data_IF_376597393993
#
_entry.id   IF_376597393993
#
_cell.length_a   1.000
_cell.length_b   1.000
_cell.length_c   1.000
_cell.angle_alpha   90.00
_cell.angle_beta   90.00
_cell.angle_gamma   90.00
#
_symmetry.space_group_name_H-M   'P 1'
#
loop_
_entity.id
_entity.type
_entity.pdbx_description
1 polymer ?
#
# COMPACT_ATOMS: atom_id res chain seq x y z
N UNK A 1 70.09 34.01 -17.25
CA UNK A 1 69.23 32.99 -17.94
C UNK A 1 68.99 31.85 -17.40
N UNK A 2 70.23 31.20 -17.22
CA UNK A 2 70.12 29.65 -16.63
C UNK A 2 69.75 29.71 -15.08
N UNK A 3 70.58 30.79 -13.91
CA UNK A 3 70.20 31.24 -12.64
C UNK A 3 68.38 30.97 -12.30
N UNK A 4 67.75 31.69 -13.62
CA UNK A 4 66.17 31.65 -13.13
C UNK A 4 65.47 30.68 -13.66
N UNK A 5 65.84 29.63 -14.44
CA UNK A 5 65.41 28.51 -14.22
C UNK A 5 65.67 27.61 -13.27
N UNK A 6 66.57 27.30 -12.69
CA UNK A 6 66.56 26.76 -11.53
C UNK A 6 65.79 26.86 -10.18
N UNK A 7 65.60 28.15 -9.92
CA UNK A 7 64.60 28.43 -8.66
C UNK A 7 63.50 28.25 -9.24
N UNK A 8 63.18 28.62 -10.60
CA UNK A 8 61.28 28.24 -11.10
C UNK A 8 61.23 26.30 -10.86
N UNK A 9 62.03 25.28 -10.79
CA UNK A 9 62.28 24.44 -10.81
C UNK A 9 61.69 23.57 -9.30
N UNK A 10 62.70 24.23 -8.34
CA UNK A 10 62.77 23.95 -6.87
C UNK A 10 61.41 24.51 -6.59
N UNK A 11 60.71 25.75 -7.27
CA UNK A 11 59.38 25.95 -6.26
C UNK A 11 58.21 25.26 -6.77
N UNK A 12 58.34 24.63 -8.25
CA UNK A 12 57.25 23.92 -8.03
C UNK A 12 57.55 22.60 -7.73
N UNK A 13 58.17 21.87 -7.12
CA UNK A 13 58.54 21.27 -6.63
C UNK A 13 58.10 20.92 -5.23
N UNK A 14 58.09 22.30 -4.04
CA UNK A 14 57.96 22.06 -2.48
C UNK A 14 56.63 22.63 -2.47
N UNK A 15 55.84 22.98 -3.43
CA UNK A 15 54.22 23.34 -3.39
C UNK A 15 53.58 21.74 -4.55
N UNK A 16 53.96 20.94 -4.83
CA UNK A 16 53.51 19.87 -5.10
C UNK A 16 53.44 18.75 -4.01
N UNK A 17 54.51 18.73 -3.10
CA UNK A 17 54.48 17.80 -2.24
C UNK A 17 53.55 18.71 -0.88
N UNK A 18 53.25 19.75 -0.57
CA UNK A 18 52.46 20.28 0.24
C UNK A 18 50.80 19.83 -0.20
N UNK A 19 50.61 20.42 -1.57
CA UNK A 19 49.27 19.19 -1.94
C UNK A 19 48.76 17.66 -1.75
N UNK A 20 50.06 16.99 -1.80
CA UNK A 20 49.71 15.82 -1.83
C UNK A 20 49.24 15.64 -0.77
N UNK A 21 50.11 16.40 0.58
CA UNK A 21 49.54 16.02 1.79
C UNK A 21 47.93 16.20 2.26
N UNK A 22 47.37 17.40 1.81
CA UNK A 22 45.92 17.73 2.27
C UNK A 22 45.15 16.70 1.31
N UNK A 23 45.23 16.09 -0.18
CA UNK A 23 44.86 15.34 -0.61
C UNK A 23 44.55 14.22 -0.05
N UNK A 24 45.26 13.64 0.68
CA UNK A 24 45.14 12.48 1.60
C UNK A 24 44.42 12.23 2.91
N UNK A 25 44.05 13.26 3.66
CA UNK A 25 43.83 13.80 4.80
C UNK A 25 42.29 14.47 4.69
N UNK A 26 41.13 14.35 3.59
CA UNK A 26 40.23 14.11 3.49
C UNK A 26 39.35 12.89 3.94
N UNK A 27 38.90 12.56 4.81
CA UNK A 27 38.12 11.60 4.92
C UNK A 27 36.75 11.58 4.53
N UNK A 28 37.20 10.50 3.71
CA UNK A 28 36.31 9.92 2.49
C UNK A 28 35.34 9.09 3.62
N UNK A 29 34.37 10.32 3.01
CA UNK A 29 33.13 9.61 4.14
C UNK A 29 32.45 8.20 3.40
N UNK A 30 32.74 7.47 4.03
CA UNK A 30 32.15 5.89 3.56
C UNK A 30 30.42 6.21 3.58
N UNK A 31 29.83 6.39 2.35
CA UNK A 31 28.62 6.45 2.09
C UNK A 31 28.33 4.78 2.30
N UNK A 32 28.47 4.30 3.29
CA UNK A 32 27.50 3.13 3.71
C UNK A 32 26.75 2.81 2.68
N UNK A 33 26.28 2.17 1.52
CA UNK A 33 25.43 1.62 1.33
C UNK A 33 24.00 1.16 1.85
N UNK A 34 22.97 2.05 1.51
CA UNK A 34 21.82 1.85 2.56
C UNK A 34 21.41 0.49 2.21
N UNK A 35 20.29 -0.36 3.27
CA UNK A 35 19.96 -1.60 3.27
C UNK A 35 18.81 -0.94 2.70
N UNK A 36 18.23 -2.72 1.85
CA UNK A 36 16.63 -2.60 0.98
C UNK A 36 15.84 -3.74 2.12
N UNK A 37 14.65 -3.17 2.24
CA UNK A 37 14.21 -4.00 2.79
C UNK A 37 12.68 -4.28 1.68
N UNK A 38 12.44 -5.76 1.44
CA UNK A 38 11.93 -6.19 0.53
C UNK A 38 10.23 -5.33 0.62
N UNK A 39 9.72 -4.59 -0.77
CA UNK A 39 7.92 -4.37 -0.06
C UNK A 39 7.66 -5.56 0.15
N UNK A 40 6.14 -5.12 1.09
CA UNK A 40 5.23 -6.44 1.36
C UNK A 40 4.32 -5.83 0.93
N UNK A 41 3.16 -6.84 0.95
CA UNK A 41 1.66 -6.58 1.13
C UNK A 41 1.13 -5.43 1.73
N UNK A 42 1.32 -5.73 2.86
CA UNK A 42 1.25 -5.02 4.13
C UNK A 42 1.62 -3.28 3.73
N UNK A 43 2.89 -3.01 3.48
CA UNK A 43 3.01 -1.85 2.51
C UNK A 43 2.43 -0.90 1.76
N UNK A 44 1.93 -2.04 0.74
CA UNK A 44 1.49 -1.58 -0.65
C UNK A 44 0.10 -1.41 -0.34
N UNK A 45 -0.78 -2.13 0.54
CA UNK A 45 -1.99 -1.49 1.47
C UNK A 45 -1.96 -0.08 2.04
N UNK A 46 -0.81 -0.11 3.16
CA UNK A 46 -0.57 0.94 3.94
C UNK A 46 -0.29 2.24 3.06
N UNK A 47 0.07 1.91 1.83
CA UNK A 47 0.56 3.20 0.64
C UNK A 47 -1.07 3.34 0.20
N UNK A 48 -2.28 2.77 0.03
CA UNK A 48 -3.25 2.72 -0.70
C UNK A 48 -4.19 3.49 0.47
N UNK A 49 -4.11 3.00 1.51
CA UNK A 49 -4.89 3.61 2.68
C UNK A 49 -4.27 4.84 2.49
N UNK A 50 -3.43 5.50 2.91
CA UNK A 50 -2.67 6.55 3.04
C UNK A 50 -3.37 7.78 1.76
N UNK A 51 -3.22 7.16 0.41
CA UNK A 51 -3.56 8.10 -0.72
C UNK A 51 -5.02 8.07 -0.72
N UNK A 52 -5.66 7.31 -0.65
CA UNK A 52 -7.28 7.17 -0.90
C UNK A 52 -8.32 7.02 0.26
N UNK A 53 -7.99 6.10 1.24
CA UNK A 53 -8.28 4.92 2.12
C UNK A 53 -8.75 3.81 1.42
N UNK A 54 -8.07 3.60 0.23
CA UNK A 54 -8.07 2.38 -0.41
C UNK A 54 -9.18 2.51 -0.88
N UNK A 55 -10.36 3.59 -1.49
CA UNK A 55 -11.50 3.53 -2.21
C UNK A 55 -11.45 3.39 -3.54
N UNK A 56 -12.16 1.44 -3.66
CA UNK A 56 -12.27 1.20 -4.98
C UNK A 56 -13.45 1.67 -5.82
N UNK A 57 -13.96 2.62 -5.69
CA UNK A 57 -15.11 3.31 -6.32
C UNK A 57 -14.24 4.41 -6.74
N UNK A 58 -12.79 5.11 -6.46
CA UNK A 58 -12.37 6.21 -7.06
C UNK A 58 -12.13 5.52 -8.69
N UNK A 59 -12.31 6.32 -9.75
CA UNK A 59 -12.08 6.18 -11.15
C UNK A 59 -11.07 6.99 -11.42
N UNK A 60 -11.08 7.53 -12.62
CA UNK A 60 -10.29 8.35 -13.10
C UNK A 60 -10.56 9.86 -13.80
N UNK A 61 -9.96 10.76 -12.22
CA UNK A 61 -9.81 12.00 -12.51
C UNK A 61 -9.03 12.02 -14.13
N UNK A 62 -10.03 13.18 -15.07
CA UNK A 62 -9.55 13.48 -16.02
C UNK A 62 -8.89 14.32 -15.98
N UNK A 63 -8.06 15.12 -17.25
CA UNK A 63 -6.95 16.40 -17.14
C UNK A 63 -6.73 17.17 -15.84
N UNK A 64 -6.59 16.64 -14.64
CA UNK A 64 -5.69 16.87 -13.78
C UNK A 64 -4.29 17.74 -14.24
N UNK A 65 -4.42 19.37 -13.94
CA UNK A 65 -3.49 19.97 -14.06
C UNK A 65 -3.43 20.28 -15.24
N UNK A 66 -4.76 19.99 -16.70
CA UNK A 66 -4.10 20.02 -18.02
C UNK A 66 -3.61 18.77 -18.93
N UNK A 67 -3.24 18.17 -18.50
CA UNK A 67 -2.06 17.21 -19.56
C UNK A 67 -2.28 15.52 -18.58
N UNK A 68 -2.61 14.93 -17.32
CA UNK A 68 -2.77 13.72 -16.88
C UNK A 68 -3.75 13.37 -16.26
N UNK A 69 -4.39 12.22 -16.61
CA UNK A 69 -5.57 11.48 -15.46
C UNK A 69 -4.50 10.54 -14.50
N UNK A 70 -5.15 10.59 -13.59
CA UNK A 70 -5.13 10.46 -11.92
C UNK A 70 -5.85 9.26 -11.40
N UNK A 71 -6.03 8.16 -11.69
CA UNK A 71 -6.81 6.91 -11.95
C UNK A 71 -7.00 5.78 -10.32
N UNK A 72 -8.23 5.17 -9.96
CA UNK A 72 -8.18 4.16 -9.15
C UNK A 72 -7.67 4.37 -7.72
N UNK A 73 -7.47 3.30 -6.83
CA UNK A 73 -7.84 3.79 -4.97
C UNK A 73 -5.79 3.88 -5.02
N UNK A 74 -5.06 3.91 -6.04
CA UNK A 74 -3.82 4.20 -5.73
C UNK A 74 -3.89 5.51 -6.01
N UNK A 75 -4.23 6.35 -7.02
CA UNK A 75 -3.83 7.16 -7.75
C UNK A 75 -3.00 7.45 -8.53
N UNK A 76 -2.67 6.85 -9.45
CA UNK A 76 -1.23 6.97 -10.24
C UNK A 76 -2.10 7.26 -11.38
N UNK A 77 -0.68 7.99 -11.82
CA UNK A 77 -0.66 7.98 -13.58
C UNK A 77 -0.51 7.20 -14.38
N UNK A 78 -0.76 7.46 -15.88
CA UNK A 78 -0.12 6.81 -16.62
C UNK A 78 1.55 6.96 -17.03
N UNK A 79 1.90 7.43 -16.40
CA UNK A 79 3.21 7.49 -16.68
C UNK A 79 3.84 6.40 -15.50
N UNK A 80 3.41 6.61 -13.89
CA UNK A 80 3.57 5.77 -12.65
C UNK A 80 3.37 4.51 -13.61
N UNK A 81 2.49 3.80 -14.39
CA UNK A 81 1.81 2.74 -14.63
C UNK A 81 3.12 2.43 -15.78
N UNK A 82 3.38 2.97 -16.80
CA UNK A 82 4.59 3.08 -17.84
C UNK A 82 5.67 2.20 -16.83
N UNK A 83 6.34 3.41 -16.13
CA UNK A 83 7.34 3.03 -15.38
C UNK A 83 6.83 1.38 -14.32
N UNK A 84 5.94 1.30 -14.00
CA UNK A 84 5.53 -0.18 -13.01
C UNK A 84 5.26 -1.10 -14.30
N UNK A 85 5.70 -1.33 -15.54
CA UNK A 85 5.53 -1.83 -16.33
C UNK A 85 5.06 -2.37 -17.03
N UNK A 86 3.70 -1.64 -17.02
CA UNK A 86 2.50 -1.26 -17.81
C UNK A 86 1.79 -2.27 -17.47
N UNK A 87 1.28 -3.12 -16.33
CA UNK A 87 0.66 -4.52 -16.26
C UNK A 87 -1.24 -4.28 -16.58
N UNK A 88 -1.39 -5.16 -17.06
CA UNK A 88 -2.89 -5.26 -17.80
C UNK A 88 -3.67 -6.61 -16.77
N UNK A 89 -4.85 -5.81 -16.91
CA UNK A 89 -5.84 -7.18 -16.14
C UNK A 89 -5.95 -8.62 -16.80
N UNK A 90 -5.97 -8.62 -18.36
CA UNK A 90 -5.88 -9.69 -19.33
C UNK A 90 -5.05 -9.18 -20.54
N UNK A 91 -4.57 -10.11 -21.19
CA UNK A 91 -3.61 -9.82 -22.00
C UNK A 91 -4.14 -9.48 -23.08
N UNK A 92 -5.18 -9.44 -23.47
CA UNK A 92 -6.01 -8.85 -24.66
C UNK A 92 -6.11 -7.29 -24.70
N UNK A 93 -6.03 -6.92 -23.02
CA UNK A 93 -5.61 -5.55 -22.94
C UNK A 93 -4.79 -4.26 -23.69
N UNK A 94 -3.26 -5.30 -23.89
CA UNK A 94 -2.15 -4.87 -24.67
C UNK A 94 -2.74 -4.44 -26.10
N UNK A 95 -3.55 -4.80 -26.52
CA UNK A 95 -4.02 -4.69 -27.54
C UNK A 95 -4.80 -3.09 -27.90
N UNK A 96 -5.08 -2.42 -26.59
CA UNK A 96 -5.69 -0.67 -26.46
C UNK A 96 -4.53 0.12 -26.55
N UNK A 97 -4.89 1.06 -26.51
CA UNK A 97 -4.27 1.61 -26.54
C UNK A 97 -4.31 2.58 -24.97
N UNK A 98 -2.69 3.35 -24.98
CA UNK A 98 -2.13 2.86 -23.46
C UNK A 98 -2.56 3.77 -22.58
N UNK A 99 -4.04 4.55 -22.80
CA UNK A 99 -5.14 5.60 -22.05
C UNK A 99 -5.79 4.74 -21.66
N UNK A 100 -6.10 3.58 -22.47
CA UNK A 100 -7.38 2.58 -22.13
C UNK A 100 -6.90 1.12 -21.24
N UNK A 101 -5.75 0.80 -21.94
CA UNK A 101 -5.13 0.03 -20.78
C UNK A 101 -4.73 0.14 -19.24
N UNK A 102 -4.22 1.57 -19.52
CA UNK A 102 -3.93 2.61 -17.90
C UNK A 102 -5.05 2.54 -17.46
N UNK A 103 -6.39 2.52 -17.91
CA UNK A 103 -7.55 3.04 -17.20
C UNK A 103 -8.38 1.90 -16.45
N UNK A 104 -8.16 1.07 -17.44
CA UNK A 104 -8.43 -0.51 -16.83
C UNK A 104 -7.49 -1.04 -15.74
N UNK A 105 -6.49 -0.63 -15.76
CA UNK A 105 -5.27 -1.15 -14.81
C UNK A 105 -5.25 -0.51 -13.51
N UNK A 106 -5.12 0.78 -13.53
CA UNK A 106 -5.56 1.21 -12.35
C UNK A 106 -6.48 1.41 -11.77
N UNK A 107 -8.36 1.32 -12.61
CA UNK A 107 -9.33 1.22 -11.64
C UNK A 107 -9.76 -0.64 -11.06
N UNK A 108 -8.64 -1.24 -11.19
CA UNK A 108 -8.55 -2.65 -10.57
C UNK A 108 -7.44 -2.32 -9.43
N UNK A 109 -7.73 -3.50 -8.46
CA UNK A 109 -7.07 -3.24 -6.83
C UNK A 109 -5.84 -4.32 -7.26
N UNK A 110 -5.68 -4.82 -7.68
CA UNK A 110 -4.72 -6.04 -8.06
C UNK A 110 -4.04 -5.68 -9.39
N UNK A 111 -4.11 -5.14 -10.88
CA UNK A 111 -3.33 -4.20 -11.29
C UNK A 111 -2.65 -3.08 -11.03
N UNK A 112 -3.20 -2.02 -10.30
CA UNK A 112 -2.93 -0.95 -9.87
C UNK A 112 -1.94 -1.28 -8.79
N UNK A 113 -1.77 -2.11 -7.55
CA UNK A 113 -0.87 -2.50 -6.89
C UNK A 113 0.18 -3.25 -7.50
N UNK A 114 -0.10 -3.89 -8.58
CA UNK A 114 1.15 -4.44 -9.10
C UNK A 114 1.90 -3.17 -9.94
N UNK A 115 1.06 -2.00 -11.09
CA UNK A 115 1.95 -1.10 -11.54
C UNK A 115 2.65 -0.15 -10.30
N UNK A 116 2.20 -0.06 -8.60
CA UNK A 116 2.24 1.04 -7.96
C UNK A 116 3.83 0.15 -7.21
N UNK A 117 3.78 -1.17 -6.91
CA UNK A 117 4.40 -2.25 -6.49
C UNK A 117 6.06 -2.25 -7.55
N UNK A 118 5.80 -2.45 -8.98
CA UNK A 118 6.72 -2.18 -9.90
C UNK A 118 7.20 -0.74 -9.82
N UNK A 119 6.58 0.17 -9.64
CA UNK A 119 7.05 1.73 -10.06
C UNK A 119 8.28 1.99 -8.84
N UNK A 120 7.44 1.73 -7.39
CA UNK A 120 8.26 2.22 -6.38
C UNK A 120 9.33 1.17 -6.02
N UNK A 121 9.37 0.05 -6.29
CA UNK A 121 10.66 -1.03 -6.65
C UNK A 121 11.69 -0.40 -7.58
N UNK A 122 11.27 0.14 -8.45
CA UNK A 122 12.39 0.61 -9.83
C UNK A 122 13.00 1.99 -9.30
N UNK A 123 12.06 2.24 -8.34
CA UNK A 123 13.10 3.75 -8.28
C UNK A 123 13.33 3.63 -6.53
N UNK A 124 13.28 3.01 -5.94
CA UNK A 124 14.09 2.44 -4.63
C UNK A 124 15.02 3.28 -4.40
N UNK A 125 14.95 4.11 -3.47
CA UNK A 125 15.83 5.16 -2.56
C UNK A 125 15.60 5.26 -1.39
N UNK A 126 16.91 6.02 -0.67
CA UNK A 126 17.02 6.17 0.63
C UNK A 126 16.30 7.82 0.83
N UNK A 127 14.95 7.97 1.22
CA UNK A 127 13.76 9.38 0.67
C UNK A 127 14.69 9.97 1.84
N UNK A 128 15.03 10.13 3.55
CA UNK A 128 15.07 10.33 4.83
C UNK A 128 16.04 10.15 4.86
N UNK A 129 17.31 9.54 4.46
CA UNK A 129 18.84 9.43 4.90
C UNK A 129 18.96 8.38 5.87
N UNK A 130 18.07 7.75 6.18
CA UNK A 130 18.59 6.99 7.40
C UNK A 130 19.05 5.67 7.72
N UNK A 131 19.62 5.08 6.10
CA UNK A 131 20.75 4.35 5.84
C UNK A 131 19.85 2.87 5.31
N UNK A 132 18.21 3.30 5.26
CA UNK A 132 17.60 2.09 5.14
C UNK A 132 16.55 2.37 4.22
N UNK A 133 16.46 1.86 2.71
CA UNK A 133 15.08 2.17 2.03
C UNK A 133 14.03 0.77 2.19
N UNK A 134 13.00 1.32 3.36
CA UNK A 134 11.42 0.66 3.67
C UNK A 134 10.61 1.11 3.04
N UNK A 135 9.59 0.41 3.79
CA UNK A 135 8.10 0.96 3.27
C UNK A 135 7.88 2.38 3.01
N UNK A 136 8.39 3.09 4.38
CA UNK A 136 8.09 4.61 4.16
C UNK A 136 8.92 5.35 3.10
N UNK A 137 9.97 5.24 2.71
CA UNK A 137 10.54 5.53 1.35
C UNK A 137 9.70 5.04 0.04
N UNK A 138 9.31 4.12 0.04
CA UNK A 138 8.52 3.97 -1.11
C UNK A 138 6.98 4.19 -1.10
N UNK A 139 6.22 4.77 -0.16
CA UNK A 139 5.42 5.74 0.21
C UNK A 139 6.05 6.61 -0.43
N UNK A 140 6.90 7.78 0.09
CA UNK A 140 7.44 8.67 -0.17
C UNK A 140 7.09 9.36 -2.19
N UNK A 141 8.08 7.41 -2.29
CA UNK A 141 8.01 7.82 -3.65
C UNK A 141 6.94 8.12 -4.32
N UNK A 142 5.95 7.00 -4.07
CA UNK A 142 4.38 6.97 -4.31
C UNK A 142 4.07 8.10 -4.38
N UNK A 143 3.74 9.00 -3.45
CA UNK A 143 3.66 10.22 -2.91
C UNK A 143 3.70 11.32 -4.13
N UNK A 144 5.41 11.40 -4.17
CA UNK A 144 5.79 12.34 -4.58
C UNK A 144 6.64 11.75 -5.76
N UNK A 145 6.93 10.67 -6.04
CA UNK A 145 8.09 10.08 -7.45
C UNK A 145 9.04 10.36 -7.27
N UNK A 146 9.85 9.72 -7.85
CA UNK A 146 11.13 9.39 -7.78
C UNK A 146 12.12 10.71 -7.63
N UNK A 147 12.20 11.64 -8.04
CA UNK A 147 13.37 12.86 -7.90
C UNK A 147 12.50 13.82 -6.74
N UNK A 148 11.75 13.53 -6.15
CA UNK A 148 11.05 14.65 -5.08
C UNK A 148 10.31 13.81 -3.75
N UNK A 149 11.22 12.28 -3.26
CA UNK A 149 10.95 11.60 -2.31
C UNK A 149 11.06 12.34 -0.91
N UNK A 150 12.33 12.93 -0.70
CA UNK A 150 12.85 13.55 0.24
C UNK A 150 12.04 14.65 0.69
N UNK A 151 11.08 14.92 0.07
CA UNK A 151 9.94 15.94 -0.03
C UNK A 151 9.29 15.22 1.62
N UNK A 152 9.00 16.11 2.92
CA UNK A 152 8.22 15.39 4.32
C UNK A 152 6.94 14.82 3.76
N UNK A 153 6.43 14.02 4.33
CA UNK A 153 4.94 13.83 3.71
C UNK A 153 4.15 14.40 4.76
N UNK A 154 3.08 15.01 4.32
CA UNK A 154 1.91 15.58 5.01
C UNK A 154 1.34 15.07 5.95
N UNK A 155 1.21 15.60 7.16
CA UNK A 155 0.72 14.56 8.56
C UNK A 155 -0.55 14.15 7.92
N UNK A 156 -1.37 14.66 7.03
CA UNK A 156 -2.80 13.53 6.66
C UNK A 156 -2.33 12.46 6.16
N UNK A 157 -1.73 12.43 5.14
CA UNK A 157 -1.01 10.95 4.63
C UNK A 157 -0.13 10.62 5.52
N UNK A 158 0.82 11.23 6.47
CA UNK A 158 1.65 9.98 7.20
C UNK A 158 0.85 9.41 8.16
N UNK A 159 0.04 9.71 8.75
CA UNK A 159 -1.02 9.50 9.86
C UNK A 159 -1.65 8.30 9.46
N UNK A 160 -2.34 8.38 8.36
CA UNK A 160 -2.97 7.23 7.50
C UNK A 160 -2.09 5.88 7.25
N UNK A 161 -0.97 6.86 7.00
CA UNK A 161 0.38 5.66 6.82
C UNK A 161 0.49 5.05 8.14
N UNK A 162 0.79 5.93 8.80
CA UNK A 162 1.27 4.84 10.50
C UNK A 162 0.27 4.17 11.10
N UNK A 163 -1.10 4.81 11.19
CA UNK A 163 -2.20 4.02 11.84
C UNK A 163 -2.36 2.64 11.28
N UNK A 164 -2.09 2.66 9.76
CA UNK A 164 -2.53 1.34 9.03
C UNK A 164 -0.99 0.71 8.98
N UNK A 165 -0.24 0.93 9.49
CA UNK A 165 1.18 0.34 9.26
C UNK A 165 1.60 -0.32 10.83
N UNK A 166 1.53 0.48 11.87
CA UNK A 166 1.53 -0.13 12.85
C UNK A 166 0.76 -1.27 12.85
N UNK A 167 -1.08 -0.89 12.97
CA UNK A 167 -1.89 -1.80 13.64
C UNK A 167 -1.45 -3.77 12.55
N UNK A 168 -1.17 -3.85 11.45
CA UNK A 168 -0.78 -4.63 10.48
C UNK A 168 0.34 -5.28 11.10
N UNK A 169 2.23 -4.37 11.01
CA UNK A 169 2.72 -5.43 11.40
C UNK A 169 2.60 -6.07 12.81
N UNK A 170 1.59 -5.32 14.03
CA UNK A 170 1.50 -5.90 15.07
C UNK A 170 0.94 -7.15 14.92
N UNK A 171 -0.22 -7.18 14.00
CA UNK A 171 -0.63 -8.72 14.05
C UNK A 171 0.18 -9.65 12.75
N UNK A 172 1.03 -8.69 12.06
CA UNK A 172 2.08 -9.96 11.32
C UNK A 172 2.52 -10.52 12.78
N UNK A 173 3.15 -9.99 13.78
CA UNK A 173 3.78 -10.60 14.83
C UNK A 173 3.03 -11.21 15.79
N UNK A 174 1.61 -11.06 15.90
CA UNK A 174 0.72 -12.11 16.32
C UNK A 174 0.44 -13.36 15.48
N UNK A 175 0.62 -13.14 14.19
CA UNK A 175 0.65 -14.82 13.35
C UNK A 175 2.03 -15.31 13.53
N UNK A 176 2.74 -14.82 13.30
CA UNK A 176 4.20 -15.15 13.93
C UNK A 176 4.46 -15.93 15.32
N UNK A 177 3.75 -15.34 16.47
CA UNK A 177 3.59 -16.08 17.65
C UNK A 177 2.62 -17.30 17.45
N UNK A 178 1.09 -17.14 16.56
CA UNK A 178 0.93 -18.27 16.48
C UNK A 178 1.06 -19.76 15.32
N UNK A 179 1.48 -19.52 14.60
CA UNK A 179 2.51 -20.34 14.02
C UNK A 179 3.56 -20.76 14.68
N UNK A 180 4.11 -20.65 15.48
CA UNK A 180 5.33 -21.04 16.66
C UNK A 180 4.12 -21.85 17.50
N UNK A 181 3.42 -22.75 17.52
CA UNK A 181 3.49 -23.61 18.80
C UNK A 181 4.39 -24.11 18.82
N UNK A 182 5.19 -24.33 20.03
CA UNK A 182 6.43 -25.33 20.56
C UNK A 182 5.53 -26.76 20.61
N UNK A 183 5.81 -27.38 19.98
CA UNK A 183 5.55 -29.00 20.16
C UNK A 183 5.24 -29.73 21.31
N UNK A 184 5.56 -28.56 22.52
CA UNK A 184 5.56 -29.18 23.85
C UNK A 184 4.47 -28.41 24.97
N UNK A 185 3.22 -29.08 24.37
CA UNK A 185 2.21 -28.43 25.80
C UNK A 185 1.20 -29.50 25.45
N UNK A 186 1.29 -30.85 25.62
CA UNK A 186 0.34 -32.39 25.27
C UNK A 186 -0.18 -32.76 26.70
N UNK A 187 0.79 -31.90 27.89
CA UNK A 187 0.69 -33.18 29.24
C UNK A 187 -0.33 -31.89 30.08
N UNK A 188 -0.69 -31.05 30.20
CA UNK A 188 -1.46 -30.08 30.81
C UNK A 188 -3.25 -29.88 30.99
N UNK A 189 -3.13 -31.07 30.39
CA UNK A 189 -5.12 -30.93 30.38
C UNK A 189 -5.86 -32.91 30.91
N UNK A 190 -4.89 -33.24 31.76
CA UNK A 190 -5.27 -34.27 32.66
C UNK A 190 -5.20 -34.43 33.62
N UNK A 191 -6.02 -34.50 34.89
CA UNK A 191 -5.91 -34.39 36.26
C UNK A 191 -6.83 -33.27 36.57
N UNK A 192 -7.98 -33.29 36.88
CA UNK A 192 -8.57 -32.53 38.14
C UNK A 192 -10.03 -32.14 37.19
N UNK A 193 -10.50 -33.47 36.46
CA UNK A 193 -12.38 -33.38 36.42
C UNK A 193 -13.00 -34.63 36.16
N UNK A 194 -13.13 -35.10 37.73
CA UNK A 194 -13.57 -36.66 38.04
C UNK A 194 -13.59 -36.44 39.32
N UNK A 195 -14.51 -36.28 40.38
CA UNK A 195 -14.86 -36.51 41.76
C UNK A 195 -15.42 -35.26 42.15
N UNK A 196 -15.49 -34.25 41.99
CA UNK A 196 -16.04 -33.44 42.55
C UNK A 196 -17.64 -32.57 41.80
N UNK A 197 -18.75 -33.23 42.15
CA UNK A 197 -19.75 -32.40 41.85
C UNK A 197 -21.23 -33.61 42.39
N UNK A 198 -21.15 -34.73 43.26
CA UNK A 198 -22.16 -34.81 43.44
C UNK A 198 -22.17 -34.44 44.69
N UNK A 199 -22.88 -33.06 44.97
CA UNK A 199 -23.59 -32.75 45.97
C UNK A 199 -24.57 -31.57 45.85
N UNK A 200 -25.57 -31.66 44.65
CA UNK A 200 -26.54 -30.16 44.55
C UNK A 200 -27.28 -30.21 43.53
N UNK A 201 -27.91 -31.91 43.65
CA UNK A 201 -29.18 -32.25 43.01
C UNK A 201 -30.40 -32.68 44.62
N UNK A 202 -31.25 -32.26 44.56
CA UNK A 202 -32.23 -32.61 45.46
C UNK A 202 -32.90 -31.39 46.38
N UNK A 203 -33.29 -30.01 45.82
CA UNK A 203 -33.89 -29.64 46.60
C UNK A 203 -34.90 -28.32 45.58
N UNK A 204 -36.06 -28.73 45.27
CA UNK A 204 -37.00 -27.75 44.62
C UNK A 204 -37.03 -27.90 43.17
N UNK A 205 -37.99 -29.35 43.46
CA UNK A 205 -39.34 -29.21 42.25
C UNK A 205 -39.84 -30.86 42.41
N UNK A 206 -40.73 -30.34 43.33
CA UNK A 206 -41.75 -31.43 43.47
C UNK A 206 -43.15 -30.84 44.31
N UNK A 207 -44.25 -31.03 43.33
CA UNK A 207 -45.84 -30.53 44.10
C UNK A 207 -45.57 -28.59 43.30
N UNK A 208 -46.97 -28.53 42.62
CA UNK A 208 -48.08 -29.15 42.25
C UNK A 208 -48.66 -28.51 40.84
N UNK A 209 -48.74 -29.40 40.07
CA UNK A 209 -50.38 -29.83 39.77
C UNK A 209 -51.10 -28.53 39.48
N UNK A 210 -51.35 -28.33 38.07
CA UNK A 210 -52.42 -28.62 37.42
C UNK A 210 -53.00 -27.78 36.22
N UNK A 211 -53.97 -28.88 35.32
CA UNK A 211 -53.96 -28.19 33.73
C UNK A 211 -55.13 -27.63 33.08
N UNK A 212 -55.88 -27.51 32.19
CA UNK A 212 -55.50 -27.08 30.84
C UNK A 212 -56.11 -25.67 29.78
N UNK A 213 -55.83 -25.62 28.74
CA UNK A 213 -56.58 -24.63 27.50
C UNK A 213 -55.79 -24.23 26.22
N UNK A 214 -55.44 -24.66 25.58
CA UNK A 214 -55.98 -24.93 24.26
C UNK A 214 -55.98 -23.81 22.93
N UNK A 215 -55.28 -23.98 22.08
CA UNK A 215 -54.97 -23.85 20.50
C UNK A 215 -55.12 -21.78 20.19
N UNK A 216 -54.24 -21.61 19.53
CA UNK A 216 -54.04 -21.70 17.94
C UNK A 216 -53.01 -21.62 17.25
N UNK A 217 -53.03 -21.87 16.07
CA UNK A 217 -51.83 -21.50 15.02
C UNK A 217 -52.56 -20.19 14.04
N UNK A 218 -52.16 -18.86 13.91
CA UNK A 218 -52.55 -18.35 12.46
C UNK A 218 -51.17 -18.09 11.56
N UNK A 219 -51.18 -18.93 10.44
CA UNK A 219 -50.52 -18.16 9.39
C UNK A 219 -51.14 -16.99 8.85
N UNK A 220 -50.11 -15.83 8.31
CA UNK A 220 -51.07 -15.27 7.48
C UNK A 220 -49.82 -14.54 6.80
N UNK A 221 -48.87 -14.56 5.88
CA UNK A 221 -49.04 -14.43 4.19
C UNK A 221 -49.31 -13.07 3.97
N UNK A 222 -48.50 -12.57 3.22
CA UNK A 222 -48.03 -11.21 2.04
C UNK A 222 -47.29 -11.70 1.03
N UNK A 223 -47.64 -12.12 0.35
CA UNK A 223 -46.78 -12.35 -1.48
C UNK A 223 -47.62 -10.47 -1.74
N UNK A 224 -46.88 -9.59 -2.37
CA UNK A 224 -46.77 -9.52 -3.36
C UNK A 224 -45.52 -8.31 -4.27
N UNK A 225 -45.33 -8.92 -5.19
CA UNK A 225 -44.26 -8.59 -6.06
C UNK A 225 -45.28 -7.11 -6.70
N UNK A 226 -44.84 -5.77 -6.83
CA UNK A 226 -45.18 -5.45 -8.03
C UNK A 226 -43.79 -4.56 -9.09
N UNK A 227 -43.54 -4.95 -10.42
CA UNK A 227 -42.69 -4.14 -11.21
C UNK A 227 -43.04 -2.73 -11.45
N UNK A 228 -42.01 -1.89 -11.88
CA UNK A 228 -41.83 -0.84 -12.60
C UNK A 228 -40.87 -0.69 -13.58
N UNK A 229 -40.62 -1.10 -14.99
CA UNK A 229 -40.15 -0.75 -16.02
C UNK A 229 -40.74 1.03 -16.18
N UNK A 230 -39.94 2.16 -16.22
CA UNK A 230 -40.26 2.73 -17.45
C UNK A 230 -39.27 3.82 -18.42
N UNK A 231 -39.23 3.60 -19.69
CA UNK A 231 -38.34 3.88 -20.61
C UNK A 231 -38.60 4.85 -20.82
N UNK A 232 -37.82 6.30 -21.19
CA UNK A 232 -37.65 7.40 -21.78
C UNK A 232 -36.34 7.43 -23.01
N UNK A 233 -36.57 7.24 -24.19
CA UNK A 233 -36.12 7.46 -25.48
C UNK A 233 -36.97 9.38 -25.15
N UNK A 234 -36.33 9.97 -26.33
CA UNK A 234 -35.97 10.23 -27.32
C UNK A 234 -34.95 11.82 -27.43
N UNK A 235 -33.39 11.34 -28.25
CA UNK A 235 -33.48 12.41 -29.09
C UNK A 235 -33.20 13.93 -28.96
N UNK A 236 -31.91 14.75 -29.67
CA UNK A 236 -32.37 15.68 -30.59
C UNK A 236 -30.27 15.42 -31.31
N UNK A 237 -30.66 15.13 -32.69
CA UNK A 237 -29.48 15.45 -33.29
C UNK A 237 -29.69 16.97 -33.29
N UNK A 238 -28.15 17.40 -33.78
CA UNK A 238 -28.00 18.27 -34.58
C UNK A 238 -26.30 18.40 -34.92
N UNK A 239 -25.85 18.35 -36.72
CA UNK A 239 -24.66 18.97 -37.28
C UNK A 239 -24.72 19.73 -37.35
N UNK A 240 -23.24 20.41 -37.82
CA UNK A 240 -22.87 21.27 -39.17
C UNK A 240 -22.05 22.44 -38.03
N UNK A 241 -21.01 23.16 -38.49
CA UNK A 241 -19.82 22.60 -38.96
C UNK A 241 -18.66 23.56 -39.14
N UNK A 242 -17.59 23.45 -40.10
CA UNK A 242 -16.28 24.24 -40.19
C UNK A 242 -15.39 24.50 -39.43
N UNK A 243 -14.00 23.87 -40.09
CA UNK A 243 -13.23 24.51 -40.76
C UNK A 243 -12.03 25.03 -40.01
N UNK A 244 -11.21 24.21 -39.75
CA UNK A 244 -9.53 24.88 -39.83
C UNK A 244 -8.59 24.14 -39.38
#
# INVERSE_FOLDING_TARGET
>A
MQFVNLIIASTICLSALSIYRLVNAYPQGTKTRPTIEPITETCLRCICEATSSCDLKLKCDENVDGDRDVCGPFRITQQDWIFGNSPVLKEEDRNLTDRLAFWRCANDLNCSKEATKHYVTRYAQDCNNDGVINCLDYASIHKFGMASCEIPLDNGYKDKYDECYKNRNNRQDDVQAKMIIPLNNMNTKRNNSADSLILEKNRNQSERKNIPGEINANNDDYKNEDKNANKNKDKDENKDDEEY
#
